data_IF_933347238691
#
_entry.id   IF_933347238691
#
_cell.length_a   1.000
_cell.length_b   1.000
_cell.length_c   1.000
_cell.angle_alpha   90.00
_cell.angle_beta   90.00
_cell.angle_gamma   90.00
#
_symmetry.space_group_name_H-M   'P 1'
#
loop_
_entity.id
_entity.type
_entity.pdbx_description
1 polymer ?
#
# COMPACT_ATOMS: atom_id res chain seq x y z
N UNK A 1 10.49 -11.15 5.22
CA UNK A 1 11.36 -10.04 5.88
C UNK A 1 12.75 -9.08 4.97
N UNK A 2 13.47 -9.97 4.13
CA UNK A 2 15.12 -9.32 3.63
C UNK A 2 14.33 -9.24 2.88
N UNK A 3 13.54 -9.65 1.65
CA UNK A 3 13.08 -9.91 0.37
C UNK A 3 12.25 -7.90 -0.09
N UNK A 4 11.23 -8.06 1.19
CA UNK A 4 10.44 -6.96 1.30
C UNK A 4 11.45 -5.74 1.37
N UNK A 5 12.39 -5.81 2.57
CA UNK A 5 12.58 -4.59 3.02
C UNK A 5 14.13 -4.33 1.77
N UNK A 6 14.67 -4.92 0.91
CA UNK A 6 15.41 -5.31 -0.36
C UNK A 6 14.20 -4.28 -1.51
N UNK A 7 12.91 -4.32 -1.84
CA UNK A 7 12.18 -4.03 -2.51
C UNK A 7 11.79 -2.72 -2.56
N UNK A 8 11.64 -2.36 -1.21
CA UNK A 8 11.42 -0.68 -0.47
C UNK A 8 12.26 -0.16 -0.79
N UNK A 9 14.09 -0.60 -0.68
CA UNK A 9 14.96 -0.15 -0.52
C UNK A 9 15.35 0.19 -2.52
N UNK A 10 14.72 -0.72 -3.02
CA UNK A 10 15.29 -0.52 -4.59
C UNK A 10 13.91 0.67 -5.27
N UNK A 11 12.48 0.43 -4.93
CA UNK A 11 11.85 1.20 -5.63
C UNK A 11 12.11 2.80 -4.80
N UNK A 12 12.63 2.83 -3.34
CA UNK A 12 13.17 4.05 -3.12
C UNK A 12 14.49 5.01 -4.24
N UNK A 13 15.33 3.85 -4.18
CA UNK A 13 16.03 4.40 -4.91
C UNK A 13 15.98 4.58 -6.45
N UNK A 14 15.12 3.75 -7.01
CA UNK A 14 14.62 4.24 -8.46
C UNK A 14 13.36 5.20 -8.45
N UNK A 15 13.25 5.82 -7.61
CA UNK A 15 11.13 6.53 -7.79
C UNK A 15 11.51 7.61 -8.85
N UNK A 16 12.75 7.86 -9.19
CA UNK A 16 12.82 8.75 -10.66
C UNK A 16 11.73 8.14 -11.77
N UNK A 17 11.67 6.75 -11.96
CA UNK A 17 11.37 6.06 -13.10
C UNK A 17 9.21 5.79 -12.52
N UNK A 18 9.30 5.71 -11.36
CA UNK A 18 7.98 5.29 -10.79
C UNK A 18 7.50 6.61 -10.53
N UNK A 19 5.93 6.99 -10.74
CA UNK A 19 5.32 8.13 -10.37
C UNK A 19 4.66 7.57 -8.57
N UNK A 20 5.63 7.86 -7.64
CA UNK A 20 5.20 7.44 -6.33
C UNK A 20 4.37 8.10 -5.48
N UNK A 21 4.13 7.88 -4.91
CA UNK A 21 3.34 9.01 -3.58
C UNK A 21 3.53 8.39 -2.59
N UNK A 22 4.22 9.10 -1.38
CA UNK A 22 4.80 8.71 -0.15
C UNK A 22 4.18 9.50 1.38
N UNK A 23 3.34 8.66 1.94
CA UNK A 23 2.80 9.31 2.87
C UNK A 23 3.35 9.09 4.28
N UNK A 24 3.32 9.68 5.09
CA UNK A 24 4.00 9.68 6.76
C UNK A 24 3.26 9.84 7.64
N UNK A 25 3.32 8.89 8.82
CA UNK A 25 2.46 9.61 9.98
C UNK A 25 3.05 9.59 10.77
N UNK A 26 3.78 10.65 12.14
CA UNK A 26 4.36 10.95 13.09
C UNK A 26 3.90 11.47 14.33
N UNK A 27 3.41 10.63 15.57
CA UNK A 27 3.22 10.22 16.65
C UNK A 27 5.06 11.10 17.28
N UNK A 28 5.08 11.72 18.23
CA UNK A 28 6.02 12.78 19.09
C UNK A 28 6.74 12.90 18.17
N UNK A 29 7.11 13.38 17.71
CA UNK A 29 8.13 13.33 16.30
C UNK A 29 8.99 11.87 15.70
N UNK A 30 8.20 11.06 15.64
CA UNK A 30 8.68 9.45 14.95
C UNK A 30 8.14 9.49 14.25
N UNK A 31 8.41 8.46 13.34
CA UNK A 31 7.45 7.87 12.33
C UNK A 31 7.04 6.84 13.10
N UNK A 32 5.66 6.71 13.01
CA UNK A 32 4.63 6.16 13.67
C UNK A 32 3.77 5.12 12.69
N UNK A 33 3.99 5.74 11.38
CA UNK A 33 3.61 4.36 9.97
C UNK A 33 3.57 5.44 8.56
N UNK A 34 4.06 4.54 7.35
CA UNK A 34 4.62 4.96 6.14
C UNK A 34 3.47 4.15 5.39
N UNK A 35 3.13 4.88 3.98
CA UNK A 35 2.70 4.15 2.60
C UNK A 35 3.32 4.45 1.40
N UNK A 36 3.41 3.27 0.80
CA UNK A 36 4.36 4.27 -0.60
C UNK A 36 3.64 3.57 -1.73
N UNK A 37 2.80 4.46 -2.38
CA UNK A 37 2.06 3.99 -3.50
C UNK A 37 2.50 4.59 -4.76
N UNK A 38 2.33 3.86 -6.17
CA UNK A 38 2.27 4.42 -7.56
C UNK A 38 0.88 4.70 -7.85
N UNK A 39 1.14 5.47 -8.88
CA UNK A 39 -0.02 5.99 -9.81
C UNK A 39 0.50 5.09 -11.12
N UNK A 40 -0.12 4.11 -11.41
CA UNK A 40 -0.17 2.78 -12.86
C UNK A 40 -0.82 3.04 -13.87
N UNK A 41 -1.67 3.95 -13.47
CA UNK A 41 -2.48 4.51 -14.76
C UNK A 41 -3.66 5.81 -14.38
N UNK A 42 -4.17 6.51 -14.92
CA UNK A 42 -4.92 8.02 -15.09
C UNK A 42 -6.72 7.41 -13.63
N UNK A 43 -6.80 6.06 -13.42
CA UNK A 43 -7.62 5.37 -12.58
C UNK A 43 -7.08 4.77 -11.68
N UNK A 44 -5.82 4.35 -11.24
CA UNK A 44 -5.47 2.99 -10.60
C UNK A 44 -4.52 3.71 -9.88
N UNK A 45 -4.56 3.99 -8.55
CA UNK A 45 -2.94 3.79 -7.67
C UNK A 45 -3.08 2.22 -7.11
N UNK A 46 -1.56 1.91 -7.08
CA UNK A 46 -0.84 0.81 -6.86
C UNK A 46 -0.58 1.14 -5.31
N UNK A 47 -0.83 0.20 -3.86
CA UNK A 47 -0.31 0.16 -2.87
C UNK A 47 0.83 -0.84 -2.81
N UNK A 48 1.80 -0.39 -2.82
CA UNK A 48 3.73 -1.35 -2.60
C UNK A 48 3.11 -1.61 -1.71
N UNK A 49 3.74 -0.93 -0.63
CA UNK A 49 4.30 -0.93 1.08
C UNK A 49 3.00 0.15 1.75
N UNK A 50 2.26 -0.62 2.81
CA UNK A 50 2.20 -0.39 4.37
C UNK A 50 2.52 -0.93 5.52
N UNK A 51 3.12 -0.16 6.61
CA UNK A 51 3.67 -0.30 7.40
C UNK A 51 3.45 0.64 8.28
N UNK A 52 3.27 -0.05 9.57
CA UNK A 52 2.35 0.80 10.94
C UNK A 52 3.01 0.23 12.26
N UNK A 53 3.33 1.37 13.10
CA UNK A 53 3.44 0.44 14.80
C UNK A 53 1.78 0.24 15.11
N UNK A 54 1.54 -0.99 15.39
CA UNK A 54 0.26 -1.71 15.52
C UNK A 54 0.30 -0.67 17.32
N UNK A 55 1.12 -0.14 18.02
CA UNK A 55 0.42 -0.26 19.22
C UNK A 55 -0.34 1.34 19.32
N UNK A 56 -0.27 1.76 18.22
CA UNK A 56 -1.49 2.39 18.29
C UNK A 56 -2.69 2.40 16.88
N UNK A 57 -3.55 2.64 17.92
CA UNK A 57 -4.79 2.15 17.64
C UNK A 57 -5.51 3.52 16.41
N UNK A 58 -6.10 2.96 15.24
CA UNK A 58 -6.61 3.14 14.06
C UNK A 58 -5.76 3.67 13.50
N UNK A 59 -3.75 3.39 13.37
CA UNK A 59 -2.79 3.66 12.65
C UNK A 59 -2.66 3.22 11.17
N UNK A 60 -3.38 2.33 10.76
CA UNK A 60 -3.24 1.99 9.42
C UNK A 60 -4.30 2.84 8.81
N UNK A 61 -5.87 3.09 9.28
CA UNK A 61 -6.38 4.33 8.71
C UNK A 61 -6.12 5.78 8.67
N UNK A 62 -4.97 6.16 9.55
CA UNK A 62 -4.65 7.20 9.35
C UNK A 62 -3.23 6.79 8.43
N UNK A 63 -2.40 6.01 7.92
CA UNK A 63 -1.17 5.82 6.86
C UNK A 63 -2.08 5.83 5.73
N UNK A 64 -3.13 5.05 5.70
CA UNK A 64 -3.94 4.96 4.24
C UNK A 64 -4.65 6.47 3.77
N UNK A 65 -4.83 7.19 5.30
CA UNK A 65 -5.82 8.67 4.54
C UNK A 65 -4.64 9.31 4.35
N UNK A 66 -3.50 9.73 4.70
CA UNK A 66 -2.39 10.18 4.27
C UNK A 66 -1.91 10.15 2.24
N UNK A 67 -2.19 9.21 2.08
CA UNK A 67 -2.17 9.05 0.42
C UNK A 67 -3.49 9.25 0.03
N UNK A 68 -4.92 8.36 0.28
CA UNK A 68 -5.99 8.70 0.13
C UNK A 68 -6.29 10.34 -0.36
N UNK A 69 -6.43 11.21 0.38
CA UNK A 69 -6.88 12.53 0.47
C UNK A 69 -5.91 13.47 -0.70
N UNK A 70 -4.50 12.43 -1.27
CA UNK A 70 -4.20 13.40 -2.29
C UNK A 70 -4.71 13.08 -3.35
N UNK A 71 -5.58 12.05 -3.64
CA UNK A 71 -5.84 11.22 -4.76
C UNK A 71 -7.38 11.84 -5.32
N UNK A 72 -7.75 13.06 -5.98
CA UNK A 72 -8.68 13.70 -5.89
C UNK A 72 -9.68 12.90 -7.35
N UNK A 73 -8.75 12.42 -8.17
CA UNK A 73 -8.95 11.70 -9.50
C UNK A 73 -9.16 10.42 -9.73
N UNK A 74 -8.55 9.24 -8.91
CA UNK A 74 -8.56 7.83 -8.85
C UNK A 74 -9.48 7.29 -8.41
N UNK A 75 -9.68 6.60 -9.02
CA UNK A 75 -11.61 5.93 -9.25
C UNK A 75 -10.90 4.29 -8.00
N UNK A 76 -9.43 3.68 -8.30
CA UNK A 76 -9.31 2.21 -8.02
C UNK A 76 -7.80 2.30 -6.63
N UNK A 77 -8.10 1.94 -5.59
CA UNK A 77 -6.74 1.48 -5.12
C UNK A 77 -6.71 -0.15 -5.08
N UNK A 78 -5.71 -0.23 -5.69
CA UNK A 78 -5.21 -1.78 -5.34
C UNK A 78 -4.07 -1.93 -4.80
N UNK A 79 -4.92 -2.76 -3.49
CA UNK A 79 -3.66 -2.74 -1.98
C UNK A 79 -3.06 -4.31 -2.02
N UNK A 80 -2.77 -4.87 -3.60
CA UNK A 80 -2.40 -6.19 -3.77
C UNK A 80 -2.53 -7.51 -3.01
N UNK A 81 -2.12 -8.42 -2.59
CA UNK A 81 -2.13 -9.68 -2.55
C UNK A 81 -2.30 -9.78 -1.25
N UNK A 82 -3.07 -11.25 -0.80
CA UNK A 82 -2.63 -11.39 0.49
C UNK A 82 -1.94 -12.55 1.49
N UNK A 83 -0.96 -13.32 0.01
CA UNK A 83 -0.04 -14.18 -0.11
C UNK A 83 -0.62 -15.15 0.31
N UNK A 84 -2.24 -15.57 1.04
CA UNK A 84 -2.95 -16.93 1.44
C UNK A 84 -2.17 -16.72 2.74
N UNK A 85 -2.04 -15.67 3.33
CA UNK A 85 -2.42 -15.33 5.04
C UNK A 85 -3.50 -14.69 5.15
N UNK A 86 -4.24 -15.78 6.43
CA UNK A 86 -5.66 -15.24 6.62
C UNK A 86 -5.97 -13.95 7.72
N UNK A 87 -5.02 -13.81 8.37
CA UNK A 87 -5.20 -12.47 9.13
C UNK A 87 -4.80 -11.31 7.77
N UNK A 88 -4.21 -11.76 6.49
CA UNK A 88 -4.11 -10.39 6.10
C UNK A 88 -5.45 -10.63 5.05
N UNK A 89 -6.04 -11.90 4.38
CA UNK A 89 -7.24 -11.69 3.65
C UNK A 89 -8.09 -10.95 4.54
N UNK A 90 -7.94 -11.12 6.17
CA UNK A 90 -9.18 -10.86 7.02
C UNK A 90 -9.32 -9.32 6.61
N UNK A 91 -7.81 -9.06 7.51
CA UNK A 91 -7.76 -7.27 6.80
C UNK A 91 -8.04 -6.33 5.57
N UNK A 92 -7.74 -7.19 4.59
CA UNK A 92 -7.79 -6.31 3.09
C UNK A 92 -9.91 -6.98 2.99
N UNK A 93 -10.05 -8.30 2.97
CA UNK A 93 -11.70 -7.77 3.34
C UNK A 93 -12.79 -7.15 3.50
N UNK A 94 -12.25 -6.44 5.41
CA UNK A 94 -12.72 -5.66 5.93
C UNK A 94 -12.90 -4.37 5.28
N UNK A 95 -11.50 -3.75 4.47
CA UNK A 95 -12.40 -2.35 3.74
C UNK A 95 -13.21 -2.42 2.22
N UNK A 96 -13.60 -3.95 1.96
CA UNK A 96 -15.10 -3.60 1.19
C UNK A 96 -14.64 -3.48 -0.05
N UNK A 97 -13.95 -4.79 -0.08
CA UNK A 97 -12.67 -4.43 -1.87
C UNK A 97 -14.31 -4.71 -2.73
N UNK A 98 -14.23 -3.90 -4.05
CA UNK A 98 -15.10 -3.82 -5.48
C UNK A 98 -14.82 -5.15 -5.69
N UNK A 99 -13.79 -5.79 -5.64
CA UNK A 99 -12.94 -6.53 -6.60
C UNK A 99 -11.96 -7.23 -5.65
N UNK A 100 -11.77 -8.79 -5.78
CA UNK A 100 -10.52 -9.36 -5.29
C UNK A 100 -10.59 -10.21 -6.66
N UNK A 101 -9.03 -9.53 -7.09
CA UNK A 101 -9.00 -10.03 -8.26
C UNK A 101 -8.18 -11.39 -8.56
N UNK A 102 -8.85 -12.42 -9.41
CA UNK A 102 -7.76 -13.63 -9.57
C UNK A 102 -6.51 -13.49 -10.75
N UNK A 103 -5.46 -14.21 -10.22
CA UNK A 103 -4.35 -13.93 -10.86
C UNK A 103 -4.51 -15.55 -11.36
N UNK A 104 -3.91 -15.65 -12.98
CA UNK A 104 -3.53 -16.85 -13.55
C UNK A 104 -2.53 -16.91 -14.44
N UNK A 105 -1.85 -18.34 -13.89
CA UNK A 105 -0.79 -18.44 -15.18
C UNK A 105 -0.87 -19.63 -16.29
N UNK A 106 -0.31 -18.72 -17.10
CA UNK A 106 -0.43 -19.74 -18.95
C UNK A 106 0.52 -20.52 -18.69
N UNK A 107 0.50 -21.46 -19.19
CA UNK A 107 1.37 -22.69 -19.64
C UNK A 107 1.77 -23.04 -21.01
N UNK A 108 2.49 -22.97 -22.20
CA UNK A 108 2.38 -23.10 -22.93
C UNK A 108 3.62 -24.36 -23.56
#
# INVERSE_FOLDING_TARGET
MKFEYRGIIDILEHKGFFDLKIGLVYVNQNIAGFIIGEIINHTTVLIHIEKADISYEGIFSMVGYTLYNELDALIFINREQDLGIEGLRKSKLSYHPIKFIQKFELWF
#
